data_IF_956274843740
#
_entry.id   IF_956274843740
#
_cell.length_a   1.000
_cell.length_b   1.000
_cell.length_c   1.000
_cell.angle_alpha   90.00
_cell.angle_beta   90.00
_cell.angle_gamma   90.00
#
_symmetry.space_group_name_H-M   'P 1'
#
loop_
_entity.id
_entity.type
_entity.pdbx_description
1 polymer ?
#
# COMPACT_ATOMS: atom_id res chain seq x y z
N UNK A 1 -18.54 13.16 -10.92
CA UNK A 1 -17.98 11.89 -10.37
C UNK A 1 -17.07 11.66 -10.89
N UNK A 2 -16.22 10.59 -9.90
CA UNK A 2 -14.61 10.46 -9.55
C UNK A 2 -13.36 11.08 -10.88
N UNK A 3 -13.41 10.88 -12.15
CA UNK A 3 -12.95 11.52 -12.89
C UNK A 3 -13.36 12.76 -12.89
N UNK A 4 -14.32 13.61 -12.77
CA UNK A 4 -14.64 14.86 -12.81
C UNK A 4 -14.06 15.73 -11.39
N UNK A 5 -14.13 14.83 -10.63
CA UNK A 5 -13.20 15.57 -9.42
C UNK A 5 -11.86 16.37 -9.75
N UNK A 6 -11.41 17.04 -8.97
CA UNK A 6 -10.33 18.06 -9.16
C UNK A 6 -9.19 17.34 -9.42
N UNK A 7 -8.37 17.34 -10.34
CA UNK A 7 -7.04 16.70 -10.03
C UNK A 7 -6.10 16.41 -8.84
N UNK A 8 -6.17 17.55 -7.91
CA UNK A 8 -6.09 17.25 -6.72
C UNK A 8 -6.55 16.16 -5.71
N UNK A 9 -7.86 15.81 -5.87
CA UNK A 9 -8.59 14.77 -5.16
C UNK A 9 -8.16 13.84 -5.73
N UNK A 10 -8.26 13.48 -6.89
CA UNK A 10 -7.79 12.41 -7.36
C UNK A 10 -6.35 12.06 -6.74
N UNK A 11 -5.69 12.47 -6.82
CA UNK A 11 -4.31 11.98 -6.58
C UNK A 11 -4.12 12.12 -5.03
N UNK A 12 -5.46 12.94 -4.03
CA UNK A 12 -5.44 12.54 -2.93
C UNK A 12 -6.20 11.12 -2.58
N UNK A 13 -7.07 10.56 -3.63
CA UNK A 13 -7.79 9.45 -3.23
C UNK A 13 -6.35 8.30 -3.31
N UNK A 14 -5.59 8.44 -4.72
CA UNK A 14 -4.66 7.80 -5.08
C UNK A 14 -3.27 7.46 -4.01
N UNK A 15 -2.70 8.43 -3.46
CA UNK A 15 -2.03 8.28 -1.80
C UNK A 15 -2.66 8.02 -1.07
N UNK A 16 -3.86 8.04 -0.89
CA UNK A 16 -4.55 7.58 0.77
C UNK A 16 -4.65 6.05 0.40
N UNK A 17 -5.13 5.67 -0.78
CA UNK A 17 -5.17 4.31 -1.36
C UNK A 17 -3.85 3.19 -0.81
N UNK A 18 -2.62 4.03 -1.37
CA UNK A 18 -1.13 3.67 -1.58
C UNK A 18 -1.00 3.67 0.04
N UNK A 19 -1.05 4.73 0.81
CA UNK A 19 -0.89 4.75 2.25
C UNK A 19 -1.28 3.76 3.37
N UNK A 20 -2.67 3.65 2.60
CA UNK A 20 -3.37 2.29 3.72
C UNK A 20 -3.16 1.03 3.54
N UNK A 21 -2.65 0.83 2.12
CA UNK A 21 -2.48 -0.28 1.54
C UNK A 21 -1.04 -1.00 1.86
N UNK A 22 -0.06 -0.01 1.80
CA UNK A 22 1.19 -0.41 2.53
C UNK A 22 0.79 -0.67 3.74
N UNK A 23 0.22 0.31 4.59
CA UNK A 23 -0.14 -0.05 6.25
C UNK A 23 -0.47 -1.44 6.33
N UNK A 24 -1.80 -1.64 5.83
CA UNK A 24 -2.33 -2.96 6.18
C UNK A 24 -1.14 -4.44 5.32
N UNK A 25 -0.79 -4.04 4.64
CA UNK A 25 0.26 -5.12 4.06
C UNK A 25 1.48 -5.12 5.15
N UNK A 26 2.29 -4.05 5.53
CA UNK A 26 3.12 -4.42 6.43
C UNK A 26 2.47 -4.72 7.57
N UNK A 27 0.94 -4.89 8.51
CA UNK A 27 0.73 -5.20 9.45
C UNK A 27 0.28 -7.08 9.24
N UNK A 28 0.52 -7.33 8.42
CA UNK A 28 0.47 -8.97 8.19
C UNK A 28 1.82 -9.55 7.54
N UNK A 29 3.11 -9.01 7.47
CA UNK A 29 3.81 -9.00 7.14
C UNK A 29 4.25 -9.13 5.56
N UNK A 30 4.04 -8.51 4.82
CA UNK A 30 3.31 -8.94 3.25
C UNK A 30 3.15 -10.09 3.10
N UNK A 31 2.50 -10.56 3.72
CA UNK A 31 1.84 -12.51 3.63
C UNK A 31 0.96 -11.99 2.63
N UNK A 32 0.31 -12.65 1.46
CA UNK A 32 -0.48 -12.21 0.38
C UNK A 32 -1.32 -13.15 0.80
N UNK A 33 -0.86 -14.76 1.11
CA UNK A 33 -2.49 -14.96 2.18
C UNK A 33 -3.12 -15.28 3.15
N UNK A 34 -2.90 -13.97 3.94
CA UNK A 34 -3.46 -13.44 4.63
C UNK A 34 -4.25 -11.54 4.42
N UNK A 35 -3.62 -11.47 3.18
CA UNK A 35 -5.02 -10.89 2.71
C UNK A 35 -6.10 -10.68 2.72
N UNK A 36 -6.88 -9.89 2.92
CA UNK A 36 -8.36 -9.45 2.82
C UNK A 36 -8.68 -8.30 2.58
N UNK A 37 -9.91 -8.00 1.36
CA UNK A 37 -9.97 -7.40 1.00
C UNK A 37 -11.04 -6.45 1.74
N UNK A 38 -11.57 -7.20 2.18
CA UNK A 38 -13.10 -6.39 3.29
C UNK A 38 -12.01 -5.97 4.30
N UNK A 39 -11.10 -5.82 5.33
CA UNK A 39 -10.39 -5.51 6.14
C UNK A 39 -9.32 -4.43 5.84
N UNK A 40 -9.07 -4.99 4.43
CA UNK A 40 -8.25 -3.72 3.56
C UNK A 40 -9.33 -2.34 3.66
N UNK A 41 -10.58 -2.79 3.03
CA UNK A 41 -11.79 -1.53 2.71
C UNK A 41 -12.43 -1.09 4.23
N UNK A 42 -12.26 -2.16 5.38
CA UNK A 42 -12.20 -1.27 6.69
C UNK A 42 -11.46 -0.39 7.57
N UNK A 43 -10.31 -0.78 6.92
CA UNK A 43 -8.88 0.72 7.44
C UNK A 43 -9.02 1.31 6.37
N UNK A 44 -9.30 1.25 5.23
CA UNK A 44 -9.52 2.73 4.29
C UNK A 44 -10.54 3.22 4.84
N UNK A 45 -11.64 2.89 4.60
CA UNK A 45 -12.60 3.66 5.12
C UNK A 45 -12.76 4.27 6.31
N UNK A 46 -12.04 3.59 7.47
CA UNK A 46 -11.49 4.28 8.52
C UNK A 46 -10.79 5.51 8.86
N UNK A 47 -9.67 5.60 7.77
CA UNK A 47 -8.63 6.52 7.54
C UNK A 47 -9.56 7.43 6.46
N UNK A 48 -10.13 7.35 5.49
CA UNK A 48 -11.19 8.44 5.27
C UNK A 48 -11.74 9.26 6.07
N UNK A 49 -12.61 8.33 7.01
CA UNK A 49 -13.48 9.21 7.80
C UNK A 49 -12.52 10.14 9.23
N UNK A 50 -11.32 9.72 9.20
CA UNK A 50 -10.45 10.43 10.56
C UNK A 50 -9.15 10.85 10.05
N UNK A 51 -8.66 10.66 8.98
CA UNK A 51 -7.69 11.29 8.69
C UNK A 51 -7.64 12.27 7.08
N UNK A 52 -8.61 11.89 6.53
CA UNK A 52 -8.49 12.18 4.80
C UNK A 52 -9.42 13.53 4.59
N UNK A 53 -8.66 14.16 5.24
CA UNK A 53 -8.82 15.95 4.69
C UNK A 53 -9.76 16.55 3.55
N UNK A 54 -9.16 15.57 2.07
CA UNK A 54 -9.99 15.75 1.21
C UNK A 54 -11.42 14.49 1.17
N UNK A 55 -11.60 14.10 2.27
CA UNK A 55 -12.94 13.60 2.37
C UNK A 55 -14.22 14.14 2.46
N UNK A 56 -13.53 14.70 3.65
CA UNK A 56 -14.70 15.88 4.35
C UNK A 56 -14.74 17.12 3.28
N UNK A 57 -14.14 16.99 2.14
CA UNK A 57 -13.99 18.55 1.60
C UNK A 57 -14.93 18.02 0.53
N UNK A 58 -15.56 16.68 0.01
CA UNK A 58 -16.49 16.20 -0.48
C UNK A 58 -18.31 16.49 -0.29
N UNK A 59 -18.76 17.32 -1.36
CA UNK A 59 -20.79 16.90 -1.15
C UNK A 59 -20.88 15.70 -0.54
N UNK A 60 -22.02 16.19 0.18
CA UNK A 60 -22.39 14.58 1.16
C UNK A 60 -23.23 13.96 -0.11
N UNK A 61 -23.74 14.71 -1.46
CA UNK A 61 -24.14 13.98 -2.82
C UNK A 61 -23.62 13.24 -3.27
N UNK A 62 -21.94 13.60 -3.19
CA UNK A 62 -20.86 12.74 -3.93
C UNK A 62 -20.76 11.62 -3.35
N UNK A 63 -20.75 11.59 -1.38
CA UNK A 63 -20.52 10.62 -0.81
C UNK A 63 -21.72 9.24 -0.67
N UNK A 64 -23.05 10.05 -0.98
CA UNK A 64 -23.80 8.49 -1.11
C UNK A 64 -24.33 8.42 -2.59
N UNK A 65 -23.84 8.93 -3.23
CA UNK A 65 -23.73 8.57 -4.94
C UNK A 65 -23.30 7.00 -4.97
N UNK A 66 -24.24 6.38 -5.35
CA UNK A 66 -23.69 4.76 -5.93
C UNK A 66 -22.96 4.79 -7.23
N UNK A 67 -22.94 5.93 -8.55
CA UNK A 67 -21.94 5.89 -9.89
C UNK A 67 -20.10 6.31 -8.54
N UNK A 68 -20.61 7.15 -7.73
CA UNK A 68 -19.06 7.12 -7.52
C UNK A 68 -18.57 6.49 -6.20
N UNK A 69 -18.99 5.43 -5.58
CA UNK A 69 -18.89 4.05 -5.03
C UNK A 69 -17.83 3.07 -5.81
N UNK A 70 -18.62 2.95 -7.02
CA UNK A 70 -18.54 2.01 -8.03
C UNK A 70 -17.48 2.65 -8.36
N UNK A 71 -17.42 3.57 -9.60
CA UNK A 71 -16.05 4.32 -9.73
C UNK A 71 -14.42 3.90 -8.94
N UNK A 72 -15.12 4.63 -7.54
CA UNK A 72 -14.13 4.73 -6.51
C UNK A 72 -13.87 2.97 -6.37
N UNK A 73 -14.31 2.44 -6.40
CA UNK A 73 -13.92 0.83 -6.14
C UNK A 73 -13.31 0.30 -7.43
N UNK A 74 -13.72 0.47 -8.66
CA UNK A 74 -12.76 0.23 -9.77
C UNK A 74 -11.51 0.98 -9.61
N UNK A 75 -11.06 1.93 -8.95
CA UNK A 75 -10.12 2.64 -8.74
C UNK A 75 -8.79 2.27 -8.14
N UNK A 76 -9.86 1.84 -6.61
CA UNK A 76 -8.93 1.18 -5.88
C UNK A 76 -8.11 -0.17 -6.32
N UNK A 77 -9.33 -0.87 -7.12
CA UNK A 77 -8.76 -2.35 -7.53
C UNK A 77 -7.39 -2.22 -8.67
N UNK A 78 -7.47 -0.98 -9.73
CA UNK A 78 -6.78 -0.44 -10.30
C UNK A 78 -5.66 -0.17 -9.89
N UNK A 79 -5.55 0.74 -8.43
CA UNK A 79 -4.24 1.18 -8.08
C UNK A 79 -3.36 -0.05 -6.78
N UNK A 80 -4.68 -1.03 -6.28
CA UNK A 80 -4.09 -2.58 -5.85
C UNK A 80 -3.03 -3.30 -6.91
N UNK A 81 -3.58 -3.25 -8.33
CA UNK A 81 -2.97 -4.18 -9.05
C UNK A 81 -1.76 -3.49 -9.28
N UNK A 82 -1.40 -2.15 -9.99
CA UNK A 82 -0.45 -1.55 -10.14
C UNK A 82 0.69 -1.62 -8.87
N UNK A 83 0.12 -1.77 -7.64
CA UNK A 83 0.95 -2.01 -6.45
C UNK A 83 2.08 -3.47 -6.94
N UNK A 84 0.90 -3.98 -6.69
CA UNK A 84 1.52 -5.55 -6.67
C UNK A 84 2.54 -6.14 -7.96
N UNK A 85 1.79 -5.40 -9.19
CA UNK A 85 2.72 -5.30 -10.34
C UNK A 85 3.63 -4.42 -10.50
N UNK A 86 3.80 -3.52 -9.53
CA UNK A 86 5.43 -2.84 -9.89
C UNK A 86 6.67 -3.63 -9.11
N UNK A 87 7.76 -4.16 -10.46
CA UNK A 87 8.75 -4.74 -9.98
C UNK A 87 9.25 -3.88 -8.81
N UNK A 88 10.25 -4.79 -8.01
CA UNK A 88 11.43 -4.08 -7.34
C UNK A 88 12.19 -3.68 -8.41
N UNK A 89 12.98 -2.33 -7.65
CA UNK A 89 13.95 -1.51 -8.72
C UNK A 89 15.22 -2.24 -8.34
N UNK A 90 16.36 -2.00 -9.29
CA UNK A 90 17.49 -3.14 -9.62
C UNK A 90 18.92 -2.63 -7.99
N UNK A 91 18.56 -1.87 -7.53
CA UNK A 91 18.53 -1.02 -6.12
C UNK A 91 18.15 -1.58 -5.06
N UNK A 92 17.39 -2.26 -4.86
CA UNK A 92 16.27 -2.91 -4.00
C UNK A 92 16.75 -4.27 -4.14
N UNK A 93 16.91 -4.99 -5.14
CA UNK A 93 17.03 -6.22 -5.11
C UNK A 93 18.69 -6.20 -4.75
N UNK A 94 19.32 -5.39 -5.41
CA UNK A 94 21.06 -5.30 -4.40
C UNK A 94 21.07 -5.51 -2.93
N UNK A 95 20.14 -4.39 -2.47
CA UNK A 95 20.11 -4.25 -1.18
C UNK A 95 20.05 -5.35 -0.51
N UNK A 96 18.63 -6.12 -0.84
CA UNK A 96 18.06 -7.47 -0.49
C UNK A 96 19.10 -8.53 -0.66
N UNK A 97 19.85 -8.32 -1.43
CA UNK A 97 20.72 -9.65 -1.73
C UNK A 97 21.66 -9.32 -0.72
N UNK A 98 22.10 -8.17 -0.42
CA UNK A 98 23.40 -8.00 0.46
C UNK A 98 23.29 -7.91 2.12
N UNK A 99 21.76 -8.03 2.26
CA UNK A 99 21.53 -7.64 3.69
C UNK A 99 20.97 -9.59 4.10
N UNK A 100 20.51 -10.39 3.06
CA UNK A 100 20.50 -11.67 3.13
C UNK A 100 21.75 -12.65 3.29
N UNK A 101 22.58 -12.06 2.10
CA UNK A 101 23.89 -12.82 2.30
C UNK A 101 24.21 -12.57 3.87
N UNK A 102 24.73 -11.23 4.76
CA UNK A 102 24.81 -11.09 5.99
C UNK A 102 24.57 -11.52 6.92
N UNK A 103 22.79 -12.01 6.71
CA UNK A 103 22.47 -12.41 7.94
C UNK A 103 22.27 -14.18 7.59
N UNK A 104 22.99 -14.65 6.92
CA UNK A 104 22.87 -15.74 6.52
C UNK A 104 21.59 -16.67 5.83
N UNK A 105 20.48 -15.77 5.06
CA UNK A 105 19.59 -16.46 4.59
C UNK A 105 19.54 -16.36 3.17
N UNK A 106 19.20 -17.87 2.71
CA UNK A 106 19.04 -18.19 1.62
C UNK A 106 17.43 -18.25 0.73
N UNK A 107 17.50 -17.71 -0.46
CA UNK A 107 16.17 -17.92 -1.00
C UNK A 107 14.95 -17.22 -0.76
N UNK A 108 15.32 -15.64 -0.74
CA UNK A 108 14.62 -14.81 -0.12
C UNK A 108 13.54 -14.18 -1.12
N UNK A 109 12.11 -14.55 -0.70
CA UNK A 109 10.93 -14.16 -1.17
C UNK A 109 10.55 -12.81 -1.43
N UNK A 110 10.88 -12.37 -2.41
CA UNK A 110 9.85 -11.05 -2.62
C UNK A 110 9.51 -10.89 -3.59
N UNK A 111 8.21 -9.92 -4.32
CA UNK A 111 7.49 -10.18 -5.70
C UNK A 111 7.13 -8.80 -6.00
N UNK A 112 7.01 -7.61 -5.24
CA UNK A 112 6.79 -6.28 -5.54
C UNK A 112 7.36 -5.21 -4.92
N UNK A 113 7.80 -4.07 -5.59
CA UNK A 113 8.59 -2.60 -5.25
C UNK A 113 8.11 -2.13 -3.84
N UNK A 114 7.02 -2.14 -3.30
CA UNK A 114 6.68 -2.59 -1.60
C UNK A 114 7.14 -3.22 -0.66
N UNK A 115 6.87 -4.60 -0.99
CA UNK A 115 7.00 -5.71 -0.45
C UNK A 115 8.98 -5.53 -0.42
N UNK A 116 9.59 -5.24 -1.62
CA UNK A 116 11.09 -5.24 -1.13
C UNK A 116 11.67 -4.15 -0.33
N UNK A 117 10.84 -3.02 -0.70
CA UNK A 117 11.29 -1.68 0.49
C UNK A 117 10.42 -2.37 2.05
N UNK A 118 9.65 -3.04 2.37
CA UNK A 118 9.57 -3.20 3.74
C UNK A 118 10.35 -4.41 4.38
N UNK A 119 11.02 -5.10 3.07
CA UNK A 119 11.64 -6.81 3.49
C UNK A 119 12.95 -5.56 4.09
N UNK A 120 13.31 -4.58 3.08
CA UNK A 120 14.75 -3.59 3.08
C UNK A 120 14.83 -3.34 4.99
N UNK A 121 13.85 -2.71 5.54
CA UNK A 121 14.17 -2.15 6.32
C UNK A 121 13.61 -2.70 7.82
N UNK A 122 13.02 -4.20 7.20
CA UNK A 122 13.04 -5.35 8.21
C UNK A 122 14.35 -5.83 8.33
N UNK A 123 14.70 -6.49 7.60
CA UNK A 123 16.42 -7.07 7.46
C UNK A 123 17.14 -6.12 7.90
N UNK A 124 17.68 -4.91 7.73
CA UNK A 124 18.42 -3.69 8.37
C UNK A 124 18.09 -4.06 9.63
N UNK A 125 17.10 -3.91 10.18
CA UNK A 125 16.38 -3.77 11.99
C UNK A 125 16.89 -5.17 12.56
N UNK A 126 17.01 -6.19 11.84
CA UNK A 126 17.67 -7.45 12.31
C UNK A 126 19.21 -7.34 12.30
N UNK A 127 19.53 -7.38 11.32
CA UNK A 127 21.06 -7.13 11.09
C UNK A 127 21.66 -5.76 12.64
N UNK A 128 20.99 -4.45 12.61
CA UNK A 128 20.96 -4.03 14.01
C UNK A 128 20.93 -5.06 15.37
N UNK A 129 20.20 -5.56 15.70
CA UNK A 129 19.77 -6.40 16.47
C UNK A 129 20.83 -7.53 16.74
N UNK A 130 21.72 -8.13 15.80
CA UNK A 130 22.40 -9.01 15.88
C UNK A 130 23.91 -8.79 15.96
N UNK A 131 24.01 -6.99 15.83
CA UNK A 131 25.65 -6.53 16.16
C UNK A 131 25.31 -5.68 17.84
N UNK A 132 24.29 -5.69 18.81
CA UNK A 132 23.82 -5.01 19.69
C UNK A 132 23.75 -6.52 20.76
#
# INVERSE_FOLDING_TARGET
MLKQLPHRMKMNITLSIKKVFEKYMATIGWDETKYDAATFMEQWRHYLYNEATWFAELDDAIKTNPQFHEQLAARINEIIDQLVNEPPTDEQIAEINRLTERLGIDDFPYGCKLEAKYHIERLQQELKKKKS
#
